data_IF_955836428922
#
_entry.id   IF_955836428922
#
_cell.length_a   1.000
_cell.length_b   1.000
_cell.length_c   1.000
_cell.angle_alpha   90.00
_cell.angle_beta   90.00
_cell.angle_gamma   90.00
#
_symmetry.space_group_name_H-M   'P 1'
#
loop_
_entity.id
_entity.type
_entity.pdbx_description
1 polymer ?
#
# COMPACT_ATOMS: atom_id res chain seq x y z
N UNK A 1 -27.48 -8.03 -30.85
CA UNK A 1 -27.54 -7.20 -29.54
C UNK A 1 -26.89 -7.80 -27.75
N UNK A 2 -25.45 -7.73 -28.09
CA UNK A 2 -24.19 -8.62 -27.55
C UNK A 2 -24.22 -8.06 -26.40
N UNK A 3 -24.16 -9.08 -25.45
CA UNK A 3 -23.18 -9.44 -24.16
C UNK A 3 -23.57 -8.61 -22.88
N UNK A 4 -24.76 -8.57 -21.89
CA UNK A 4 -24.97 -8.81 -20.86
C UNK A 4 -23.79 -9.32 -19.73
N UNK A 5 -22.62 -9.55 -20.41
CA UNK A 5 -21.55 -10.49 -19.46
C UNK A 5 -19.98 -9.57 -18.98
N UNK A 6 -20.12 -8.07 -19.26
CA UNK A 6 -19.26 -7.27 -18.51
C UNK A 6 -19.29 -6.44 -17.26
N UNK A 7 -20.64 -6.96 -16.82
CA UNK A 7 -20.99 -6.23 -15.53
C UNK A 7 -20.64 -6.99 -14.27
N UNK A 8 -20.42 -7.75 -14.69
CA UNK A 8 -19.83 -9.21 -13.31
C UNK A 8 -18.39 -9.36 -12.56
N UNK A 9 -18.33 -8.23 -13.04
CA UNK A 9 -16.27 -8.12 -12.48
C UNK A 9 -16.19 -7.07 -11.82
N UNK A 10 -16.94 -5.66 -11.62
CA UNK A 10 -16.71 -4.90 -11.08
C UNK A 10 -16.92 -4.84 -9.85
N UNK A 11 -18.17 -5.75 -9.79
CA UNK A 11 -18.52 -6.12 -8.24
C UNK A 11 -18.01 -6.94 -7.49
N UNK A 12 -16.60 -7.18 -7.99
CA UNK A 12 -15.77 -8.71 -7.31
C UNK A 12 -14.68 -7.94 -6.59
N UNK A 13 -14.17 -6.48 -6.77
CA UNK A 13 -13.59 -5.47 -6.33
C UNK A 13 -14.15 -4.87 -5.02
N UNK A 14 -13.90 -5.32 -4.13
CA UNK A 14 -14.50 -4.64 -2.70
C UNK A 14 -14.33 -3.47 -3.05
N UNK A 15 -15.83 -2.86 -2.40
CA UNK A 15 -15.53 -1.30 -2.67
C UNK A 15 -15.05 -0.74 -1.15
N UNK A 16 -13.53 -0.44 -1.50
CA UNK A 16 -13.11 0.83 -0.89
C UNK A 16 -13.27 0.51 0.61
N UNK A 17 -12.25 -0.60 0.68
CA UNK A 17 -12.55 -1.13 2.55
C UNK A 17 -11.54 -0.07 3.33
N UNK A 18 -12.07 0.72 3.40
CA UNK A 18 -11.34 1.90 4.59
C UNK A 18 -11.09 1.54 5.73
N UNK A 19 -10.17 0.92 5.38
CA UNK A 19 -8.86 0.69 6.52
C UNK A 19 -8.09 1.99 6.74
N UNK A 20 -8.74 2.60 7.84
CA UNK A 20 -8.35 3.25 8.69
C UNK A 20 -7.06 4.18 8.31
N UNK A 21 -6.73 5.31 7.76
CA UNK A 21 -5.57 6.61 8.56
C UNK A 21 -4.78 6.69 7.27
N UNK A 22 -4.85 5.38 6.33
CA UNK A 22 -3.64 5.43 5.38
C UNK A 22 -4.70 4.78 4.07
N UNK A 23 -4.23 5.93 3.08
CA UNK A 23 -4.58 5.14 2.01
C UNK A 23 -3.87 3.75 1.50
N UNK A 24 -4.46 2.89 1.50
CA UNK A 24 -3.19 1.78 1.24
C UNK A 24 -3.67 1.46 -0.33
N UNK A 25 -2.18 1.22 -1.27
CA UNK A 25 -2.45 1.30 -2.66
C UNK A 25 -1.52 0.12 -2.64
N UNK A 26 -2.08 -1.38 -3.91
CA UNK A 26 -1.85 -2.40 -4.07
C UNK A 26 -0.94 -1.75 -5.26
N UNK A 27 0.43 -2.48 -5.04
CA UNK A 27 1.49 -2.17 -6.03
C UNK A 27 1.97 -3.47 -6.77
N UNK A 28 2.41 -3.33 -8.17
CA UNK A 28 3.33 -4.74 -8.63
C UNK A 28 4.45 -4.36 -8.16
N UNK A 29 5.10 -4.80 -7.92
CA UNK A 29 6.42 -5.36 -7.45
C UNK A 29 7.50 -4.72 -8.34
N UNK A 30 7.45 -5.11 -9.28
CA UNK A 30 7.92 -4.26 -10.58
C UNK A 30 7.74 -2.89 -10.75
N UNK A 31 7.00 -2.14 -10.27
CA UNK A 31 6.55 -1.19 -10.24
C UNK A 31 7.38 -0.04 -9.16
N UNK A 32 7.70 -0.92 -7.76
CA UNK A 32 8.37 -0.52 -6.87
C UNK A 32 9.96 -0.73 -7.23
N UNK A 33 10.24 -1.60 -7.64
CA UNK A 33 11.73 -1.65 -8.41
C UNK A 33 12.31 -0.83 -8.94
N UNK A 34 11.57 -0.10 -10.06
CA UNK A 34 11.48 1.02 -11.16
C UNK A 34 12.01 1.92 -10.06
N UNK A 35 11.03 2.55 -9.13
CA UNK A 35 10.99 3.32 -8.71
C UNK A 35 12.23 3.66 -7.35
N UNK A 36 12.61 2.64 -7.12
CA UNK A 36 14.14 2.10 -6.41
C UNK A 36 15.03 2.40 -7.27
N UNK A 37 15.10 1.95 -8.68
CA UNK A 37 15.58 2.57 -9.46
C UNK A 37 16.16 3.35 -9.81
N UNK A 38 15.11 4.62 -9.77
CA UNK A 38 15.00 6.06 -10.28
C UNK A 38 15.16 6.94 -9.48
N UNK A 39 15.28 6.54 -7.86
CA UNK A 39 15.36 7.25 -6.88
C UNK A 39 17.20 7.05 -6.68
N UNK A 40 17.69 5.80 -7.14
CA UNK A 40 19.05 5.51 -6.65
C UNK A 40 20.20 6.41 -7.68
N UNK A 41 19.44 6.62 -8.94
CA UNK A 41 19.73 7.58 -10.21
C UNK A 41 20.18 8.92 -9.81
N UNK A 42 18.79 9.32 -9.08
CA UNK A 42 18.83 10.85 -9.06
C UNK A 42 19.78 10.94 -7.88
N UNK A 43 19.93 10.67 -6.56
CA UNK A 43 20.37 10.55 -5.37
C UNK A 43 21.69 9.61 -4.87
N UNK A 44 21.78 8.72 -5.56
CA UNK A 44 22.86 7.72 -5.48
C UNK A 44 22.68 7.20 -3.92
N UNK A 45 23.98 7.39 -2.95
CA UNK A 45 23.87 6.98 -1.83
C UNK A 45 22.72 7.50 -1.06
N UNK A 46 22.21 8.55 -0.92
CA UNK A 46 20.71 9.40 -0.31
C UNK A 46 19.47 8.49 -0.12
N UNK A 47 19.54 7.56 -1.24
CA UNK A 47 18.49 7.02 -1.91
C UNK A 47 18.58 5.88 -0.43
N UNK A 48 19.19 5.36 -0.09
CA UNK A 48 19.26 4.53 1.27
C UNK A 48 18.12 5.64 2.49
N UNK A 49 18.46 6.51 2.62
CA UNK A 49 17.42 7.43 3.93
C UNK A 49 16.56 7.81 3.44
N UNK A 50 16.00 7.71 1.83
CA UNK A 50 14.56 7.48 1.51
C UNK A 50 13.86 6.68 2.00
N UNK A 51 14.22 5.06 1.09
CA UNK A 51 13.94 3.72 1.44
C UNK A 51 13.96 3.52 3.32
N UNK A 52 14.92 3.91 3.85
CA UNK A 52 14.43 4.02 5.47
C UNK A 52 13.64 4.61 5.99
N UNK A 53 13.70 5.33 5.54
CA UNK A 53 12.20 6.60 6.19
C UNK A 53 11.05 6.14 5.79
N UNK A 54 10.66 5.46 4.83
CA UNK A 54 9.45 5.32 4.12
C UNK A 54 9.35 3.41 4.53
N UNK A 55 10.34 2.93 4.64
CA UNK A 55 10.05 1.90 5.93
C UNK A 55 9.46 1.67 6.98
N UNK A 56 10.44 2.89 7.62
CA UNK A 56 10.14 3.03 9.01
C UNK A 56 8.87 3.85 9.37
N UNK A 57 8.11 4.65 8.42
CA UNK A 57 7.44 5.22 8.14
C UNK A 57 5.96 4.15 8.30
N UNK A 58 5.94 3.31 7.49
CA UNK A 58 5.39 1.84 7.20
C UNK A 58 4.81 1.44 8.21
N UNK A 59 6.01 0.51 8.90
CA UNK A 59 6.19 0.02 10.22
C UNK A 59 5.60 0.65 11.34
N UNK A 60 5.41 2.12 11.47
CA UNK A 60 4.98 3.00 12.36
C UNK A 60 3.35 2.75 12.42
N UNK A 61 2.92 2.67 11.23
CA UNK A 61 1.52 2.99 10.72
C UNK A 61 0.88 1.35 10.86
N UNK A 62 1.55 0.48 10.68
CA UNK A 62 1.11 -0.78 11.20
C UNK A 62 1.24 -1.46 12.49
N UNK A 63 1.80 -0.76 13.02
CA UNK A 63 2.13 -0.74 14.85
C UNK A 63 0.61 0.20 15.60
N UNK A 64 1.01 1.26 15.09
CA UNK A 64 -0.67 1.15 15.02
C UNK A 64 -1.80 0.83 15.06
N UNK A 65 -2.06 0.56 14.01
CA UNK A 65 -3.29 -0.29 13.55
C UNK A 65 -3.54 -1.28 14.36
N UNK A 66 -1.93 -2.57 14.62
CA UNK A 66 -2.74 -3.38 15.17
C UNK A 66 -3.10 -3.52 16.45
N UNK A 67 -2.12 -2.03 17.16
CA UNK A 67 -2.58 -1.74 18.43
C UNK A 67 -4.51 -1.18 18.93
N UNK A 68 -3.98 -0.76 17.82
CA UNK A 68 -6.46 -0.72 17.96
C UNK A 68 -7.03 -1.58 17.95
N UNK A 69 -6.59 -2.61 16.63
CA UNK A 69 -7.12 -3.68 16.63
C UNK A 69 -7.76 -4.32 17.93
N UNK A 70 -6.43 -4.65 18.62
CA UNK A 70 -6.16 -5.62 19.81
C UNK A 70 -6.92 -4.59 21.15
N UNK A 71 -6.92 -3.10 21.19
CA UNK A 71 -7.71 -2.25 21.86
C UNK A 71 -9.37 -2.57 21.96
N UNK A 72 -9.69 -2.84 20.14
CA UNK A 72 -11.00 -3.13 19.91
C UNK A 72 -11.14 -3.92 20.43
N UNK A 73 -10.43 -5.20 20.17
CA UNK A 73 -11.16 -7.05 20.82
C UNK A 73 -10.45 -7.28 21.94
N UNK A 74 -10.19 -6.47 22.97
CA UNK A 74 -9.43 -6.66 24.18
C UNK A 74 -9.12 -8.32 24.04
N UNK A 75 -8.19 -8.22 23.01
CA UNK A 75 -6.98 -9.33 23.01
C UNK A 75 -6.01 -8.78 23.92
#
# INVERSE_FOLDING_TARGET
>A
MTDSKTDSLATLIPSEEKILGAKWILMRIETLHGMMKEVEKILGTGACLVWHTAGKGAGKSLACLIKKEFETYNL
#
